data_IF_580741468941
#
_entry.id   IF_580741468941
#
_cell.length_a   1.000
_cell.length_b   1.000
_cell.length_c   1.000
_cell.angle_alpha   90.00
_cell.angle_beta   90.00
_cell.angle_gamma   90.00
#
_symmetry.space_group_name_H-M   'P 1'
#
loop_
_entity.id
_entity.type
_entity.pdbx_description
1 polymer ?
#
# COMPACT_ATOMS: atom_id res chain seq x y z
N UNK A 1 -9.80 -6.90 24.61
CA UNK A 1 -10.86 -7.27 24.11
C UNK A 1 -11.74 -5.51 23.08
N UNK A 2 -11.30 -5.20 23.36
CA UNK A 2 -12.60 -4.13 22.16
C UNK A 2 -12.47 -3.93 20.46
N UNK A 3 -11.33 -4.48 20.61
CA UNK A 3 -10.88 -4.94 19.46
C UNK A 3 -11.13 -6.58 18.61
N UNK A 4 -11.10 -7.44 19.48
CA UNK A 4 -11.62 -8.44 19.14
C UNK A 4 -13.61 -8.36 18.99
N UNK A 5 -14.17 -8.06 19.78
CA UNK A 5 -15.65 -7.68 19.56
C UNK A 5 -16.01 -6.80 18.45
N UNK A 6 -14.67 -6.14 17.46
CA UNK A 6 -14.92 -5.05 16.52
C UNK A 6 -14.63 -5.90 15.27
N UNK A 7 -14.17 -7.36 15.21
CA UNK A 7 -13.85 -7.92 13.89
C UNK A 7 -14.55 -8.31 13.16
N UNK A 8 -15.77 -9.22 14.00
CA UNK A 8 -17.07 -9.52 12.79
C UNK A 8 -17.17 -8.45 11.91
N UNK A 9 -17.76 -7.23 12.55
CA UNK A 9 -18.23 -6.01 11.89
C UNK A 9 -17.54 -5.42 10.95
N UNK A 10 -16.00 -5.92 10.98
CA UNK A 10 -15.57 -4.97 9.96
C UNK A 10 -14.85 -6.19 9.19
N UNK A 11 -14.99 -7.24 9.38
CA UNK A 11 -14.79 -8.09 8.13
C UNK A 11 -16.22 -8.27 7.12
N UNK A 12 -17.17 -7.87 7.46
CA UNK A 12 -18.52 -7.35 7.19
C UNK A 12 -18.53 -6.37 6.07
N UNK A 13 -18.17 -4.88 6.83
CA UNK A 13 -17.66 -4.17 6.26
C UNK A 13 -16.71 -4.12 5.17
N UNK A 14 -15.70 -4.74 5.12
CA UNK A 14 -14.60 -4.75 3.96
C UNK A 14 -15.44 -5.74 3.00
N UNK A 15 -16.14 -6.98 3.64
CA UNK A 15 -16.41 -8.08 2.33
C UNK A 15 -17.77 -6.95 1.47
N UNK A 16 -18.45 -5.72 2.31
CA UNK A 16 -19.70 -5.27 1.63
C UNK A 16 -18.82 -4.36 0.79
N UNK A 17 -17.87 -3.46 1.11
CA UNK A 17 -17.05 -2.99 0.63
C UNK A 17 -16.57 -3.34 -1.26
N UNK A 18 -16.25 -4.43 -1.01
CA UNK A 18 -15.35 -5.47 -2.23
C UNK A 18 -16.71 -5.79 -2.74
N UNK A 19 -17.54 -5.97 -2.57
CA UNK A 19 -18.96 -6.84 -3.13
C UNK A 19 -19.23 -5.15 -4.24
N UNK A 20 -19.14 -3.80 -3.57
CA UNK A 20 -19.97 -2.89 -3.76
C UNK A 20 -19.12 -2.51 -5.40
N UNK A 21 -17.23 -2.27 -4.69
CA UNK A 21 -16.66 -1.80 -5.50
C UNK A 21 -16.42 -2.45 -6.74
N UNK A 22 -16.57 -4.28 -6.45
CA UNK A 22 -16.81 -4.90 -7.80
C UNK A 22 -18.04 -4.70 -9.17
N UNK A 23 -19.02 -4.30 -8.28
CA UNK A 23 -20.84 -4.14 -8.84
C UNK A 23 -20.42 -2.82 -9.34
N UNK A 24 -20.08 -1.55 -8.67
CA UNK A 24 -20.00 -0.18 -9.21
C UNK A 24 -18.80 0.36 -10.13
N UNK A 25 -17.83 -0.84 -10.69
CA UNK A 25 -16.57 -0.01 -11.00
C UNK A 25 -16.85 0.49 -12.77
N UNK A 26 -17.20 -0.30 -13.10
CA UNK A 26 -17.74 0.26 -14.48
C UNK A 26 -18.69 1.71 -14.79
N UNK A 27 -19.23 1.53 -13.80
CA UNK A 27 -20.32 2.97 -13.77
C UNK A 27 -19.57 4.01 -13.07
N UNK A 28 -18.99 3.56 -12.13
CA UNK A 28 -18.00 4.81 -11.61
C UNK A 28 -17.03 5.59 -12.57
N UNK A 29 -16.41 4.81 -13.01
CA UNK A 29 -15.32 4.79 -14.54
C UNK A 29 -16.05 5.48 -15.19
N UNK A 30 -17.12 4.99 -15.73
CA UNK A 30 -18.14 5.95 -17.02
C UNK A 30 -18.43 7.04 -16.45
N UNK A 31 -18.47 7.67 -15.30
CA UNK A 31 -19.05 8.98 -14.48
C UNK A 31 -17.82 9.79 -13.87
N UNK A 32 -16.65 9.35 -13.45
CA UNK A 32 -15.15 9.49 -14.03
C UNK A 32 -15.30 10.09 -15.67
N UNK A 33 -15.48 9.65 -16.32
CA UNK A 33 -15.13 9.90 -17.90
C UNK A 33 -15.62 11.07 -18.32
N UNK A 34 -17.24 11.18 -17.65
CA UNK A 34 -17.88 12.47 -18.25
C UNK A 34 -17.56 13.29 -17.38
N UNK A 35 -17.12 13.52 -15.77
CA UNK A 35 -16.79 14.23 -15.15
C UNK A 35 -15.15 15.21 -15.77
N UNK A 36 -14.29 14.15 -16.20
CA UNK A 36 -12.75 14.59 -16.37
C UNK A 36 -13.49 15.09 -17.97
N UNK A 37 -14.34 14.61 -18.70
CA UNK A 37 -14.48 15.81 -20.03
C UNK A 37 -14.76 17.10 -19.75
N UNK A 38 -15.72 17.77 -18.41
CA UNK A 38 -15.74 19.07 -18.10
C UNK A 38 -14.98 19.97 -17.21
N UNK A 39 -14.04 19.12 -16.36
CA UNK A 39 -12.58 19.83 -15.81
C UNK A 39 -11.37 20.93 -16.71
N UNK A 40 -11.11 21.98 -16.16
CA UNK A 40 -10.21 22.88 -16.66
C UNK A 40 -8.82 21.83 -16.49
N UNK A 41 -7.75 22.32 -17.16
CA UNK A 41 -6.62 21.76 -17.17
C UNK A 41 -6.25 21.38 -15.59
N UNK A 42 -5.88 22.81 -14.76
CA UNK A 42 -5.85 23.18 -13.29
C UNK A 42 -6.47 21.95 -12.30
N UNK A 43 -7.77 21.76 -12.77
CA UNK A 43 -8.55 21.07 -12.33
C UNK A 43 -8.39 19.20 -12.09
N UNK A 44 -8.08 18.88 -13.54
CA UNK A 44 -7.12 17.81 -13.81
C UNK A 44 -6.39 17.67 -13.01
N UNK A 45 -5.11 18.50 -13.10
CA UNK A 45 -3.74 18.41 -12.72
C UNK A 45 -3.85 17.59 -10.80
N UNK A 46 -4.65 18.81 -10.78
CA UNK A 46 -5.10 18.56 -9.19
C UNK A 46 -6.11 17.43 -8.62
N UNK A 47 -6.36 16.73 -9.30
CA UNK A 47 -7.63 15.11 -9.32
C UNK A 47 -6.26 14.45 -9.64
N UNK A 48 -5.36 14.10 -10.49
CA UNK A 48 -4.68 13.61 -10.57
C UNK A 48 -4.04 13.26 -9.39
N UNK A 49 -3.20 14.21 -8.44
CA UNK A 49 -2.59 14.44 -7.84
C UNK A 49 -3.31 13.52 -6.38
N UNK A 50 -4.53 14.04 -6.45
CA UNK A 50 -5.51 13.25 -5.53
C UNK A 50 -5.42 12.15 -5.23
N UNK A 51 -5.86 11.81 -6.57
CA UNK A 51 -5.75 10.18 -6.71
C UNK A 51 -4.48 9.06 -6.33
N UNK A 52 -2.74 9.72 -7.53
CA UNK A 52 -2.02 9.35 -6.88
C UNK A 52 -2.08 9.50 -5.30
N UNK A 53 -2.30 10.65 -3.94
CA UNK A 53 -1.73 10.62 -3.14
C UNK A 53 -3.15 8.85 -2.32
N UNK A 54 -4.38 8.78 -2.96
CA UNK A 54 -5.30 7.86 -2.68
C UNK A 54 -4.44 6.31 -2.95
N UNK A 55 -4.33 6.74 -3.92
CA UNK A 55 -3.33 5.03 -4.13
C UNK A 55 -2.31 4.97 -3.78
N UNK A 56 -1.34 5.69 -2.92
CA UNK A 56 -0.36 5.28 -2.53
C UNK A 56 -0.50 5.45 -1.06
N UNK A 57 -1.68 5.85 -0.61
CA UNK A 57 -2.67 5.06 0.76
C UNK A 57 -2.94 3.64 0.99
N UNK A 58 -3.57 3.36 -0.43
CA UNK A 58 -4.18 2.04 -0.51
C UNK A 58 -2.67 1.02 -0.24
N UNK A 59 -1.56 1.41 -1.36
CA UNK A 59 -0.61 0.54 -0.68
C UNK A 59 0.16 0.76 0.17
N UNK A 60 0.21 1.75 1.12
CA UNK A 60 0.62 1.40 2.32
C UNK A 60 -0.04 0.09 2.71
N UNK A 61 -1.51 0.69 2.91
CA UNK A 61 -2.43 -0.32 3.81
C UNK A 61 -2.03 -1.75 3.44
N UNK A 62 -2.26 -2.07 2.17
CA UNK A 62 -2.25 -3.47 1.96
C UNK A 62 -0.92 -4.36 2.05
N UNK A 63 0.38 -3.45 2.57
CA UNK A 63 1.65 -3.48 3.01
C UNK A 63 1.59 -4.17 4.45
N UNK A 64 0.62 -3.15 5.24
CA UNK A 64 0.53 -3.07 6.72
C UNK A 64 -0.71 -4.18 6.65
N UNK A 65 -1.26 -4.39 5.94
CA UNK A 65 -2.34 -5.69 6.02
C UNK A 65 -1.33 -6.98 5.53
N UNK A 66 -0.26 -7.34 4.71
CA UNK A 66 0.20 -8.55 4.84
C UNK A 66 1.38 -8.71 5.45
N UNK A 67 2.19 -7.60 6.28
CA UNK A 67 2.70 -7.91 7.35
C UNK A 67 1.84 -8.42 8.45
N UNK A 68 0.50 -8.18 8.69
CA UNK A 68 -0.44 -8.84 9.92
C UNK A 68 -0.48 -10.27 9.52
N UNK A 69 -0.89 -10.69 8.04
CA UNK A 69 -1.48 -11.53 7.69
C UNK A 69 0.13 -12.88 7.74
N UNK A 70 0.81 -11.97 7.88
CA UNK A 70 2.34 -12.94 8.07
C UNK A 70 2.47 -13.07 10.11
N UNK A 71 2.26 -11.98 10.25
CA UNK A 71 2.70 -12.16 11.86
C UNK A 71 1.64 -13.25 12.39
N UNK A 72 0.48 -13.14 12.17
CA UNK A 72 -0.64 -14.27 12.49
C UNK A 72 -0.46 -15.73 11.78
N UNK A 73 0.41 -15.69 10.76
CA UNK A 73 0.52 -16.90 10.27
C UNK A 73 1.65 -17.94 11.29
N UNK A 74 2.43 -16.73 11.85
CA UNK A 74 3.44 -17.23 12.37
C UNK A 74 3.00 -17.28 13.75
N UNK A 75 2.31 -16.82 14.12
CA UNK A 75 2.13 -16.91 15.67
C UNK A 75 1.33 -18.39 16.05
N UNK A 76 0.96 -19.09 15.81
CA UNK A 76 0.79 -20.11 16.51
C UNK A 76 2.23 -21.06 16.98
N UNK A 77 2.98 -21.23 15.74
CA UNK A 77 4.18 -21.71 16.31
C UNK A 77 5.20 -20.86 17.29
N UNK A 78 5.09 -19.95 17.21
CA UNK A 78 5.68 -18.80 18.28
C UNK A 78 5.05 -18.95 19.38
N UNK A 79 3.64 -19.21 19.75
CA UNK A 79 2.79 -19.53 20.97
C UNK A 79 3.19 -20.47 21.74
N UNK A 80 3.33 -21.62 20.62
CA UNK A 80 3.46 -23.03 21.18
C UNK A 80 4.60 -23.15 22.05
N UNK A 81 5.64 -22.19 21.48
CA UNK A 81 7.39 -22.95 21.79
C UNK A 81 7.45 -21.51 22.93
N UNK A 82 6.90 -20.48 22.82
CA UNK A 82 6.74 -19.81 24.19
C UNK A 82 5.85 -20.38 25.44
N UNK A 83 5.09 -20.78 25.24
CA UNK A 83 3.71 -21.57 25.96
C UNK A 83 4.82 -22.83 26.72
N UNK A 84 5.59 -23.72 26.13
CA UNK A 84 6.40 -24.89 25.89
C UNK A 84 7.67 -24.23 27.55
N UNK A 85 8.14 -23.44 26.81
CA UNK A 85 9.30 -22.69 28.05
C UNK A 85 8.50 -21.99 29.24
N UNK A 86 7.60 -21.31 29.21
CA UNK A 86 6.48 -21.25 30.16
C UNK A 86 5.91 -22.22 31.37
N UNK A 87 5.62 -23.46 30.81
CA UNK A 87 5.51 -24.00 31.54
C UNK A 87 6.57 -24.67 32.10
N UNK A 88 7.96 -25.15 31.32
CA UNK A 88 8.77 -25.62 31.75
C UNK A 88 9.43 -24.84 33.39
N UNK A 89 9.08 -23.79 32.88
CA UNK A 89 9.54 -22.21 34.36
C UNK A 89 8.56 -22.68 35.04
N UNK A 90 7.17 -22.88 34.71
CA UNK A 90 6.05 -22.87 36.29
C UNK A 90 6.68 -24.19 36.82
N UNK A 91 7.45 -25.46 35.85
CA UNK A 91 7.32 -26.83 36.85
C UNK A 91 8.98 -26.25 37.89
N UNK A 92 9.56 -25.62 37.24
CA UNK A 92 10.72 -25.31 38.31
C UNK A 92 10.61 -24.51 39.66
N UNK A 93 9.76 -23.56 39.01
CA UNK A 93 8.62 -22.71 40.07
C UNK A 93 8.43 -23.71 41.13
N UNK A 94 7.64 -24.12 40.84
CA UNK A 94 6.79 -25.49 41.45
C UNK A 94 7.98 -25.90 42.70
N UNK A 95 8.59 -26.66 41.98
CA UNK A 95 10.32 -27.29 42.18
C UNK A 95 11.00 -27.07 43.42
N UNK A 96 11.07 -25.43 43.68
CA UNK A 96 11.67 -25.12 44.22
C UNK A 96 10.71 -24.48 45.38
N UNK A 97 9.44 -24.21 44.99
CA UNK A 97 8.47 -23.84 46.19
C UNK A 97 8.43 -24.98 47.63
N UNK A 98 8.21 -25.92 46.95
CA UNK A 98 8.75 -27.35 47.58
C UNK A 98 9.41 -27.80 48.17
N UNK A 99 10.75 -27.22 47.61
CA UNK A 99 12.07 -27.41 48.89
C UNK A 99 11.65 -26.30 49.50
N UNK A 100 11.36 -25.21 49.43
CA UNK A 100 11.73 -24.17 50.70
C UNK A 100 10.38 -24.89 51.66
N UNK A 101 9.81 -25.68 51.44
CA UNK A 101 8.56 -25.86 52.36
C UNK A 101 9.37 -27.48 53.55
N UNK A 102 10.50 -27.77 52.78
CA UNK A 102 10.77 -29.13 53.11
C UNK A 102 12.30 -28.75 53.66
N UNK A 103 12.65 -27.21 54.09
CA UNK A 103 13.62 -26.60 54.95
C UNK A 103 13.44 -26.05 55.80
N UNK A 104 14.06 -26.10 57.10
CA UNK A 104 14.22 -24.97 57.94
C UNK A 104 14.50 -23.29 57.56
N UNK A 105 13.37 -22.95 57.24
CA UNK A 105 13.58 -21.71 57.01
C UNK A 105 14.86 -20.41 57.72
N UNK A 106 14.91 -19.78 56.97
CA UNK A 106 16.00 -18.73 57.26
C UNK A 106 15.27 -17.51 57.13
N UNK A 107 15.49 -16.14 57.21
CA UNK A 107 14.87 -14.64 57.18
C UNK A 107 14.30 -14.41 55.81
N UNK A 108 15.11 -14.74 54.57
CA UNK A 108 15.08 -14.68 53.07
C UNK A 108 13.67 -15.72 52.75
N UNK A 109 13.39 -16.54 53.27
CA UNK A 109 12.25 -17.28 52.62
C UNK A 109 11.04 -16.89 52.50
N UNK A 110 10.50 -15.80 53.45
CA UNK A 110 9.05 -15.68 52.83
C UNK A 110 9.03 -14.69 52.13
N UNK A 111 10.05 -13.50 51.45
CA UNK A 111 10.16 -12.41 50.30
C UNK A 111 10.63 -13.78 49.31
N UNK A 112 11.07 -14.73 49.22
CA UNK A 112 11.52 -15.45 48.06
C UNK A 112 10.50 -16.25 47.37
N UNK A 113 9.58 -16.61 48.65
CA UNK A 113 8.24 -17.57 48.13
C UNK A 113 7.03 -16.40 47.82
N UNK A 114 7.07 -15.06 48.36
CA UNK A 114 6.08 -14.38 47.57
C UNK A 114 6.75 -13.47 46.37
N UNK A 115 7.56 -13.62 45.80
CA UNK A 115 8.15 -13.41 44.78
C UNK A 115 7.80 -14.72 43.47
N UNK A 116 8.31 -15.82 43.94
CA UNK A 116 7.89 -17.07 43.06
C UNK A 116 6.81 -17.33 42.60
N UNK A 117 5.39 -16.96 43.86
CA UNK A 117 4.13 -17.04 44.10
C UNK A 117 3.90 -16.07 42.80
N UNK A 118 4.60 -14.93 42.83
CA UNK A 118 4.01 -13.63 41.55
C UNK A 118 4.54 -14.21 40.64
N UNK A 119 5.42 -14.25 40.24
CA UNK A 119 6.30 -15.19 39.06
C UNK A 119 5.30 -15.99 38.82
N UNK A 120 5.02 -16.98 39.13
CA UNK A 120 3.69 -18.53 39.02
C UNK A 120 2.28 -17.76 38.01
N UNK A 121 2.16 -16.83 38.95
CA UNK A 121 0.94 -15.76 38.67
C UNK A 121 0.97 -15.17 37.17
N UNK A 122 2.10 -14.57 37.26
CA UNK A 122 2.52 -13.75 35.64
C UNK A 122 2.87 -14.92 34.88
N UNK A 123 3.15 -15.93 35.10
CA UNK A 123 3.05 -17.26 33.93
C UNK A 123 1.64 -17.35 33.55
N UNK A 124 1.00 -17.58 34.55
CA UNK A 124 -0.29 -18.28 34.01
C UNK A 124 -1.24 -17.42 33.21
N UNK A 125 -1.15 -16.20 33.69
CA UNK A 125 -2.00 -15.05 33.01
C UNK A 125 -1.24 -15.06 31.59
N UNK A 126 0.22 -15.27 31.34
CA UNK A 126 0.68 -14.88 29.81
C UNK A 126 0.02 -16.08 29.20
N UNK A 127 0.17 -17.36 29.59
CA UNK A 127 -0.56 -18.44 28.97
C UNK A 127 -1.90 -18.45 28.67
N UNK A 128 -2.77 -17.85 29.37
CA UNK A 128 -3.92 -17.39 29.61
C UNK A 128 -4.27 -16.61 28.03
N UNK A 129 -3.83 -15.51 28.19
CA UNK A 129 -3.27 -14.38 27.14
C UNK A 129 -2.50 -15.29 25.70
N UNK A 130 -2.06 -15.69 25.54
CA UNK A 130 -1.71 -16.60 24.60
C UNK A 130 -2.90 -17.85 24.24
N UNK A 131 -3.07 -18.09 24.84
CA UNK A 131 -4.22 -19.19 24.83
C UNK A 131 -5.24 -18.20 23.53
N UNK A 132 -5.81 -16.96 24.30
CA UNK A 132 -6.55 -16.26 23.77
C UNK A 132 -6.59 -15.80 22.22
N UNK A 133 -5.47 -15.24 22.27
CA UNK A 133 -4.63 -14.58 20.81
C UNK A 133 -4.62 -15.61 20.21
N UNK A 134 -4.33 -17.44 20.29
CA UNK A 134 -4.60 -18.38 19.29
C UNK A 134 -6.08 -18.90 18.68
N UNK A 135 -7.27 -18.39 20.23
CA UNK A 135 -8.38 -18.51 19.55
C UNK A 135 -9.05 -18.00 18.96
N UNK A 136 -8.37 -16.49 18.81
CA UNK A 136 -8.50 -15.68 18.12
C UNK A 136 -8.27 -15.55 16.38
N UNK A 137 -7.05 -16.34 16.57
CA UNK A 137 -6.19 -16.24 15.04
C UNK A 137 -6.37 -16.54 13.85
N UNK A 138 -7.91 -17.58 13.74
CA UNK A 138 -8.52 -17.73 12.73
C UNK A 138 -9.74 -16.61 12.49
N UNK A 139 -9.95 -15.60 13.34
CA UNK A 139 -10.48 -14.45 12.75
C UNK A 139 -10.20 -13.34 12.49
N UNK A 140 -8.88 -12.98 12.90
CA UNK A 140 -8.29 -11.98 13.17
C UNK A 140 -7.63 -12.31 11.05
N UNK A 141 -6.76 -13.41 11.12
CA UNK A 141 -6.54 -14.14 9.78
C UNK A 141 -7.84 -13.60 8.32
N UNK A 142 -8.77 -13.68 8.83
CA UNK A 142 -10.02 -13.58 7.38
C UNK A 142 -9.96 -12.41 7.91
N UNK A 143 -10.41 -12.09 8.27
CA UNK A 143 -10.40 -10.07 8.65
C UNK A 143 -9.19 -9.13 7.63
N UNK A 144 -7.86 -9.82 7.86
CA UNK A 144 -6.90 -8.96 7.34
C UNK A 144 -6.80 -10.06 5.42
N UNK A 145 -7.22 -10.54 5.27
CA UNK A 145 -7.48 -11.32 4.32
C UNK A 145 -8.56 -11.00 3.58
N UNK A 146 -9.57 -10.49 3.79
CA UNK A 146 -10.57 -9.25 3.14
C UNK A 146 -9.95 -8.28 3.15
N UNK A 147 -9.21 -7.66 3.81
CA UNK A 147 -9.06 -6.24 3.97
C UNK A 147 -8.20 -6.39 2.45
N UNK A 148 -6.99 -7.14 2.63
CA UNK A 148 -6.22 -7.46 1.35
C UNK A 148 -6.61 -7.36 0.17
N UNK A 149 -7.51 -8.36 0.15
CA UNK A 149 -8.40 -8.74 -1.17
C UNK A 149 -9.13 -7.08 -1.41
N UNK A 150 -9.81 -6.74 -0.77
CA UNK A 150 -10.53 -4.75 -0.97
C UNK A 150 -9.46 -3.95 -1.49
N UNK A 151 -8.63 -4.21 -0.63
CA UNK A 151 -7.48 -2.96 -0.60
C UNK A 151 -6.41 -3.33 -2.48
N UNK A 152 -6.49 -4.76 -2.43
CA UNK A 152 -6.13 -5.04 -3.98
C UNK A 152 -7.25 -4.72 -5.21
N UNK A 153 -8.30 -4.80 -5.13
CA UNK A 153 -9.55 -4.47 -5.74
C UNK A 153 -9.47 -2.65 -5.97
N UNK A 154 -9.22 -2.04 -4.73
CA UNK A 154 -9.23 -0.84 -4.69
C UNK A 154 -8.09 -0.38 -5.80
N UNK A 155 -6.89 -0.37 -4.78
CA UNK A 155 -5.38 -0.26 -5.98
C UNK A 155 -5.83 -0.53 -7.62
N UNK A 156 -6.34 -1.39 -8.15
CA UNK A 156 -6.79 -1.65 -9.68
C UNK A 156 -7.60 -0.69 -10.08
N UNK A 157 -8.88 -0.83 -9.25
CA UNK A 157 -9.81 0.43 -9.60
C UNK A 157 -8.85 2.24 -9.86
N UNK A 158 -8.32 2.31 -8.72
CA UNK A 158 -7.33 3.24 -9.09
C UNK A 158 -6.18 3.77 -10.07
N UNK A 159 -5.61 2.94 -10.12
CA UNK A 159 -4.72 3.01 -11.11
C UNK A 159 -5.20 3.08 -12.69
N UNK A 160 -6.33 2.18 -12.96
CA UNK A 160 -7.44 2.69 -13.97
C UNK A 160 -7.52 3.92 -14.21
N UNK A 161 -8.34 4.51 -13.27
CA UNK A 161 -8.64 6.12 -12.80
C UNK A 161 -7.73 6.98 -13.27
N UNK A 162 -6.34 6.55 -12.28
CA UNK A 162 -5.30 7.56 -13.00
C UNK A 162 -4.70 7.59 -14.35
N UNK A 163 -4.69 6.59 -15.02
CA UNK A 163 -4.35 5.91 -16.35
C UNK A 163 -5.40 7.24 -17.83
N UNK A 164 -6.67 6.49 -16.86
CA UNK A 164 -8.07 7.28 -17.85
C UNK A 164 -7.77 9.46 -17.44
N UNK A 165 -7.14 9.63 -16.32
CA UNK A 165 -7.06 10.91 -15.99
C UNK A 165 -5.34 11.40 -16.85
N UNK A 166 -4.65 10.61 -16.64
CA UNK A 166 -3.62 10.91 -17.50
C UNK A 166 -3.73 11.21 -19.30
N UNK A 167 -4.44 10.32 -19.96
CA UNK A 167 -4.83 10.71 -21.26
C UNK A 167 -5.77 11.70 -21.33
N UNK A 168 -6.55 12.37 -20.19
CA UNK A 168 -7.27 13.16 -20.04
C UNK A 168 -6.44 14.70 -20.00
N UNK A 169 -5.83 14.69 -19.21
CA UNK A 169 -4.78 15.65 -19.18
C UNK A 169 -3.98 15.93 -19.95
N UNK A 170 -3.06 15.06 -20.82
CA UNK A 170 -2.56 15.17 -22.07
C UNK A 170 -3.15 15.35 -23.18
N UNK A 171 -4.54 14.78 -23.61
CA UNK A 171 -5.13 15.39 -24.71
C UNK A 171 -5.66 16.80 -24.40
N UNK A 172 -6.16 17.14 -23.14
CA UNK A 172 -6.10 18.87 -23.15
C UNK A 172 -5.04 19.80 -23.10
N UNK A 173 -4.26 19.34 -22.55
CA UNK A 173 -2.51 20.21 -22.80
C UNK A 173 -2.12 19.65 -24.61
N UNK A 174 -2.47 19.36 -25.30
CA UNK A 174 -2.12 19.27 -26.55
C UNK A 174 -3.53 20.02 -27.39
N UNK A 175 -4.81 19.90 -27.18
CA UNK A 175 -5.56 20.72 -27.65
C UNK A 175 -5.43 22.43 -27.32
N UNK A 176 -5.34 22.71 -25.90
CA UNK A 176 -5.06 24.13 -25.52
C UNK A 176 -3.59 24.69 -26.58
N UNK A 177 -2.48 23.33 -26.69
CA UNK A 177 -1.33 24.54 -27.60
C UNK A 177 -1.93 23.92 -29.09
N UNK A 178 -2.62 23.45 -29.12
CA UNK A 178 -3.34 23.89 -30.91
C UNK A 178 -3.70 25.01 -31.02
N UNK A 179 -4.65 25.21 -30.23
CA UNK A 179 -5.56 26.25 -30.03
C UNK A 179 -4.47 27.88 -30.40
N UNK A 180 -3.86 27.51 -29.21
CA UNK A 180 -2.69 28.77 -28.93
C UNK A 180 -1.97 28.40 -30.28
N UNK A 181 -1.24 27.94 -30.86
CA UNK A 181 -0.80 27.72 -32.33
C UNK A 181 -1.83 28.44 -33.28
N UNK A 182 -2.77 27.87 -33.40
CA UNK A 182 -3.97 28.28 -34.09
C UNK A 182 -4.07 29.53 -34.18
N UNK A 183 -4.33 30.36 -32.65
CA UNK A 183 -4.74 31.57 -32.57
C UNK A 183 -3.63 32.86 -32.73
N UNK A 184 -2.29 32.11 -32.87
CA UNK A 184 -0.99 32.44 -33.16
C UNK A 184 -1.01 32.77 -34.61
N UNK A 185 -1.11 31.98 -35.27
CA UNK A 185 -1.15 31.65 -36.89
C UNK A 185 -1.84 32.26 -37.62
N UNK A 186 -3.48 32.65 -36.96
CA UNK A 186 -4.45 32.90 -37.44
C UNK A 186 -4.67 34.54 -37.75
N UNK A 187 -3.24 35.42 -37.85
CA UNK A 187 -3.02 36.68 -38.06
C UNK A 187 -3.56 36.57 -39.64
N UNK A 188 -4.96 36.89 -39.89
CA UNK A 188 -6.05 37.02 -41.12
C UNK A 188 -4.95 36.29 -42.27
N UNK A 189 -5.66 35.03 -42.71
CA UNK A 189 -4.78 34.07 -44.08
C UNK A 189 -5.06 35.62 -45.19
N UNK A 190 -3.94 36.18 -45.10
CA UNK A 190 -3.53 37.16 -46.60
C UNK A 190 -3.47 36.43 -47.48
N UNK A 191 -4.74 36.09 -48.49
CA UNK A 191 -4.89 35.30 -49.50
C UNK A 191 -3.87 35.88 -50.64
N UNK A 192 -2.84 36.31 -50.68
CA UNK A 192 -1.86 36.35 -51.80
C UNK A 192 -0.48 36.65 -51.07
N UNK A 193 0.16 35.40 -51.02
CA UNK A 193 1.23 34.99 -51.09
C UNK A 193 2.69 35.59 -51.28
N UNK A 194 2.41 35.68 -52.29
CA UNK A 194 3.26 36.63 -53.47
C UNK A 194 3.22 38.00 -53.11
N UNK A 195 3.00 38.78 -52.24
CA UNK A 195 2.99 40.01 -52.12
C UNK A 195 3.45 40.43 -51.31
N UNK A 196 3.97 39.41 -49.80
CA UNK A 196 4.32 40.09 -48.44
C UNK A 196 5.67 40.48 -48.66
N UNK A 197 6.34 41.04 -48.05
CA UNK A 197 7.69 41.59 -48.01
C UNK A 197 8.28 40.35 -47.48
N UNK A 198 9.54 40.50 -47.60
CA UNK A 198 10.09 39.11 -47.29
C UNK A 198 10.47 39.21 -45.52
N UNK A 199 10.20 40.12 -45.03
CA UNK A 199 10.54 40.18 -43.55
C UNK A 199 8.98 39.28 -42.70
N UNK A 200 7.79 39.93 -43.75
CA UNK A 200 6.62 38.86 -43.07
C UNK A 200 6.72 37.07 -43.20
N UNK A 201 7.46 37.51 -44.66
CA UNK A 201 7.34 35.66 -44.65
C UNK A 201 8.75 34.83 -44.29
N UNK A 202 9.46 35.48 -43.32
CA UNK A 202 10.58 35.04 -42.25
C UNK A 202 9.66 34.66 -41.28
N UNK A 203 9.20 36.07 -40.80
CA UNK A 203 8.64 35.99 -39.25
C UNK A 203 7.31 34.44 -39.79
N UNK A 204 6.57 34.44 -40.46
CA UNK A 204 5.65 33.35 -40.58
C UNK A 204 6.39 32.18 -40.66
N UNK A 205 7.74 31.62 -40.97
CA UNK A 205 8.28 30.98 -41.23
C UNK A 205 8.73 30.38 -39.71
N UNK A 206 9.56 31.58 -39.24
CA UNK A 206 9.52 31.41 -37.91
C UNK A 206 8.49 30.75 -36.80
N UNK A 207 7.18 31.47 -36.96
CA UNK A 207 6.50 31.34 -35.90
C UNK A 207 6.10 29.99 -36.44
N UNK A 208 5.78 29.26 -37.64
CA UNK A 208 5.46 28.18 -37.99
C UNK A 208 6.70 27.04 -37.41
N UNK A 209 7.65 27.22 -37.62
CA UNK A 209 8.67 26.58 -36.60
C UNK A 209 9.24 26.30 -35.55
N UNK A 210 8.42 27.41 -34.56
CA UNK A 210 8.00 27.67 -32.98
C UNK A 210 6.98 26.79 -32.75
N UNK A 211 6.19 26.97 -33.57
CA UNK A 211 4.47 26.25 -33.15
C UNK A 211 4.71 24.99 -33.03
N UNK A 212 5.48 24.44 -34.25
CA UNK A 212 5.76 22.70 -34.54
C UNK A 212 6.72 22.24 -33.41
N UNK A 213 8.03 22.94 -32.89
CA UNK A 213 8.61 22.78 -32.01
C UNK A 213 7.53 23.08 -30.55
N UNK A 214 6.79 23.62 -30.10
CA UNK A 214 6.27 23.85 -29.18
C UNK A 214 4.97 22.66 -28.68
N UNK A 215 4.47 21.95 -29.69
CA UNK A 215 3.76 20.92 -30.08
C UNK A 215 4.60 19.55 -29.86
N UNK A 216 6.23 19.72 -30.47
CA UNK A 216 7.05 18.56 -29.89
C UNK A 216 7.29 18.40 -28.51
N UNK A 217 7.39 19.70 -27.43
CA UNK A 217 7.95 20.27 -26.83
C UNK A 217 7.07 19.28 -25.53
N UNK A 218 5.69 19.89 -25.53
CA UNK A 218 4.24 19.35 -25.21
C UNK A 218 4.30 18.15 -25.46
N UNK A 219 4.56 17.36 -26.29
CA UNK A 219 4.38 15.77 -26.76
C UNK A 219 5.62 15.13 -25.60
N UNK A 220 6.60 16.02 -25.46
CA UNK A 220 7.58 15.13 -24.87
C UNK A 220 7.26 15.45 -23.33
N UNK A 221 6.86 16.71 -22.60
CA UNK A 221 6.39 16.78 -21.41
C UNK A 221 5.49 15.68 -21.22
N UNK A 222 4.25 15.57 -22.16
CA UNK A 222 3.28 14.97 -21.58
C UNK A 222 4.14 13.11 -21.50
N UNK A 223 5.06 12.16 -22.51
CA UNK A 223 5.42 11.42 -22.34
C UNK A 223 6.32 11.03 -21.29
N UNK A 224 7.12 12.13 -20.97
CA UNK A 224 7.93 11.91 -19.10
C UNK A 224 6.91 12.17 -18.41
N UNK A 225 6.34 12.96 -18.63
CA UNK A 225 5.15 12.99 -17.37
C UNK A 225 4.67 11.26 -17.04
N UNK A 226 4.25 10.59 -17.88
CA UNK A 226 4.28 9.25 -17.79
C UNK A 226 5.01 8.32 -17.68
N UNK A 227 5.88 8.41 -17.83
CA UNK A 227 7.60 7.91 -17.81
C UNK A 227 7.33 7.71 -16.13
N UNK A 228 7.68 9.27 -15.81
CA UNK A 228 7.97 9.57 -14.40
C UNK A 228 7.17 8.91 -12.83
N UNK A 229 5.90 8.90 -13.65
CA UNK A 229 4.55 8.49 -12.84
C UNK A 229 5.08 6.67 -12.85
N UNK A 230 5.02 6.19 -14.10
CA UNK A 230 5.46 4.86 -13.95
C UNK A 230 6.64 4.25 -13.28
N UNK A 231 7.75 4.87 -13.30
CA UNK A 231 8.99 5.13 -12.49
C UNK A 231 8.51 5.28 -11.18
N UNK A 232 7.69 5.89 -10.41
CA UNK A 232 7.44 6.39 -9.10
C UNK A 232 6.81 5.43 -8.32
N UNK A 233 5.57 4.91 -8.97
CA UNK A 233 4.72 3.83 -8.86
C UNK A 233 5.64 2.38 -8.70
N UNK A 234 6.94 2.42 -9.47
CA UNK A 234 7.46 1.29 -9.36
C UNK A 234 8.66 1.35 -7.90
N UNK A 235 8.76 2.32 -7.98
CA UNK A 235 10.14 2.59 -6.53
C UNK A 235 8.71 2.70 -5.52
N UNK A 236 7.90 3.38 -5.38
CA UNK A 236 6.81 3.11 -3.79
C UNK A 236 6.74 1.32 -4.09
N UNK A 237 6.04 0.67 -5.13
CA UNK A 237 5.91 -1.10 -4.87
C UNK A 237 7.42 -1.32 -4.50
N UNK A 238 8.60 -1.15 -4.85
CA UNK A 238 9.73 -1.63 -4.47
C UNK A 238 10.31 -1.48 -2.71
N UNK A 239 10.33 -0.05 -2.53
CA UNK A 239 10.00 0.28 -1.37
C UNK A 239 9.16 -0.24 -0.30
N UNK A 240 7.82 -0.58 -0.59
CA UNK A 240 6.83 -1.19 0.23
C UNK A 240 7.22 -2.30 0.37
N UNK A 241 7.87 -3.56 -0.94
CA UNK A 241 8.19 -4.63 -0.94
C UNK A 241 9.41 -5.02 0.22
N UNK A 242 10.64 -4.21 -0.04
CA UNK A 242 10.98 -4.11 1.28
C UNK A 242 11.10 -3.84 2.54
N UNK A 243 10.18 -2.69 2.72
CA UNK A 243 9.90 -2.85 3.99
C UNK A 243 9.24 -4.00 4.76
N UNK A 244 8.20 -4.39 3.91
CA UNK A 244 7.66 -5.97 4.29
C UNK A 244 8.36 -6.67 4.75
N UNK A 245 9.25 -7.11 3.71
CA UNK A 245 9.94 -8.33 3.55
C UNK A 245 11.16 -7.88 4.88
N UNK A 246 11.37 -7.02 5.57
CA UNK A 246 12.20 -6.40 6.87
C UNK A 246 11.39 -6.46 7.65
N UNK A 247 10.43 -6.17 7.95
CA UNK A 247 9.44 -7.33 8.74
C UNK A 247 9.14 -7.91 9.35
N UNK A 248 8.85 -8.81 7.79
CA UNK A 248 8.48 -10.70 8.20
C UNK A 248 9.91 -11.11 8.57
N UNK A 249 10.92 -10.65 8.12
CA UNK A 249 12.27 -11.32 8.82
C UNK A 249 12.20 -10.89 10.00
N UNK A 250 12.36 -9.99 10.56
CA UNK A 250 12.66 -9.45 11.93
C UNK A 250 11.34 -10.13 12.69
N UNK A 251 10.21 -10.65 12.26
CA UNK A 251 8.83 -11.49 13.17
C UNK A 251 8.98 -12.97 12.72
N UNK A 252 10.09 -13.34 11.80
CA UNK A 252 10.11 -14.43 11.49
C UNK A 252 11.45 -14.82 12.02
N UNK A 253 12.99 -14.66 12.13
CA UNK A 253 13.96 -14.62 12.91
C UNK A 253 13.91 -15.88 13.73
N UNK A 254 14.42 -17.02 13.50
CA UNK A 254 14.71 -18.39 13.75
C UNK A 254 13.14 -19.23 13.82
N UNK A 255 12.44 -18.91 11.98
CA UNK A 255 11.27 -19.76 12.41
C UNK A 255 12.07 -20.24 10.95
N UNK A 256 11.23 -22.02 11.09
CA UNK A 256 11.37 -22.69 9.50
C UNK A 256 10.49 -22.40 8.35
N UNK A 257 9.41 -21.30 9.01
CA UNK A 257 8.43 -20.86 8.13
C UNK A 257 9.31 -19.42 7.17
N UNK A 258 10.01 -18.81 8.09
CA UNK A 258 10.73 -17.83 7.01
C UNK A 258 12.12 -18.30 6.01
N UNK A 259 11.69 -19.47 5.57
CA UNK A 259 12.68 -20.26 4.73
C UNK A 259 12.28 -20.18 3.71
N UNK A 260 10.30 -20.62 4.20
CA UNK A 260 9.36 -20.89 3.12
C UNK A 260 8.84 -19.67 2.10
N UNK A 261 8.99 -18.56 2.88
CA UNK A 261 8.09 -17.41 2.85
C UNK A 261 9.36 -16.94 1.90
N UNK A 262 10.97 -16.55 2.34
CA UNK A 262 11.86 -15.71 1.51
C UNK A 262 11.83 -16.45 0.41
N UNK A 263 11.80 -17.91 -0.04
CA UNK A 263 11.37 -18.62 -1.40
C UNK A 263 10.29 -18.22 -2.21
N UNK A 264 9.33 -18.11 -1.97
CA UNK A 264 8.41 -17.38 -2.21
C UNK A 264 8.09 -15.97 -3.03
N UNK A 265 9.16 -15.31 -1.79
CA UNK A 265 9.25 -14.09 -2.43
C UNK A 265 9.68 -13.87 -3.19
N UNK A 266 10.93 -14.73 -2.84
CA UNK A 266 12.21 -14.98 -4.41
C UNK A 266 11.77 -14.74 -5.53
N UNK A 267 10.44 -15.79 -5.67
CA UNK A 267 9.99 -15.89 -7.09
C UNK A 267 9.29 -14.91 -7.37
N UNK A 268 8.54 -13.72 -6.79
CA UNK A 268 8.23 -12.67 -6.70
C UNK A 268 8.81 -11.52 -7.37
N UNK A 269 10.20 -11.80 -7.19
CA UNK A 269 11.12 -10.53 -7.48
C UNK A 269 11.14 -10.54 -8.73
N UNK A 270 11.32 -9.25 -9.77
CA UNK A 270 11.26 -9.32 -10.68
C UNK A 270 12.47 -9.32 -11.38
N UNK A 271 13.07 -10.92 -12.44
CA UNK A 271 14.56 -10.90 -12.73
C UNK A 271 15.14 -10.02 -13.31
N UNK A 272 16.54 -10.02 -12.48
CA UNK A 272 17.54 -8.54 -12.62
C UNK A 272 18.27 -8.50 -13.76
N UNK A 273 17.48 -8.83 -14.94
CA UNK A 273 18.09 -8.75 -16.50
C UNK A 273 17.29 -7.75 -16.65
N UNK A 274 18.02 -6.18 -16.27
CA UNK A 274 17.89 -5.09 -17.17
C UNK A 274 19.64 -5.18 -17.72
#
# INVERSE_FOLDING_TARGET
>A
DQSLAKTPAKLKEFTRQLESLQKNDARDTEQLKAELGRLSQAQLDNRLTDLLNQLQSAQTDLGNANSQITFLQTLPERAQSAMSQDYQRMQDIRNRLSGLNNKQSGELTPSLRVRLNTELALLQLQLNQRQKDLDNNTSQQDLFNKQRDYLTAQIAQLNNWVQLLQQQVSTKRLTLTEKTVEESGSGEAIANEQALPAVIQKEQKLNQQLSQQLIDATQGVNSLVQENIKVKNWLDRTTQTEQNLNEQISVLKGSLLLSKILYQQNQMLPDSEL
#
